data_IF_279706145890
#
_entry.id   IF_279706145890
#
_cell.length_a   1.000
_cell.length_b   1.000
_cell.length_c   1.000
_cell.angle_alpha   90.00
_cell.angle_beta   90.00
_cell.angle_gamma   90.00
#
_symmetry.space_group_name_H-M   'P 1'
#
loop_
_entity.id
_entity.type
_entity.pdbx_description
1 polymer ?
#
# COMPACT_ATOMS: atom_id res chain seq x y z
N UNK A 1 3.01 26.50 -21.05
CA UNK A 1 1.99 26.39 -19.95
C UNK A 1 1.88 25.64 -19.53
N UNK A 2 2.48 25.35 -18.13
CA UNK A 2 1.67 24.28 -16.89
C UNK A 2 0.40 24.06 -16.49
N UNK A 3 -0.29 22.79 -16.76
CA UNK A 3 -1.06 22.04 -16.27
C UNK A 3 -1.44 23.43 -14.73
N UNK A 4 -2.76 23.52 -13.89
CA UNK A 4 -3.29 23.81 -13.39
C UNK A 4 -2.96 22.76 -12.34
N UNK A 5 -3.72 22.50 -10.72
CA UNK A 5 -3.69 21.89 -9.96
C UNK A 5 -5.02 20.75 -10.69
N UNK A 6 -6.10 21.44 -10.61
CA UNK A 6 -7.52 20.97 -11.01
C UNK A 6 -7.57 20.14 -12.78
N UNK A 7 -6.59 21.10 -13.77
CA UNK A 7 -6.15 20.01 -15.10
C UNK A 7 -5.55 19.02 -15.04
N UNK A 8 -4.46 18.87 -14.14
CA UNK A 8 -3.56 17.76 -13.76
C UNK A 8 -4.23 16.76 -12.77
N UNK A 9 -5.39 16.50 -12.26
CA UNK A 9 -6.23 15.65 -11.33
C UNK A 9 -7.29 15.12 -12.38
N UNK A 10 -8.00 16.05 -13.24
CA UNK A 10 -8.68 15.56 -14.46
C UNK A 10 -7.45 14.64 -15.13
N UNK A 11 -6.68 15.13 -15.75
CA UNK A 11 -5.66 14.38 -16.56
C UNK A 11 -5.07 12.88 -16.17
N UNK A 12 -4.88 13.08 -14.75
CA UNK A 12 -4.99 11.75 -14.37
C UNK A 12 -5.80 10.81 -14.11
N UNK A 13 -6.97 11.37 -13.73
CA UNK A 13 -8.37 10.46 -14.17
C UNK A 13 -8.53 10.10 -15.53
N UNK A 14 -8.10 11.03 -16.19
CA UNK A 14 -8.48 10.26 -18.14
C UNK A 14 -7.47 9.06 -18.39
N UNK A 15 -6.10 9.22 -17.88
CA UNK A 15 -4.81 8.14 -18.18
C UNK A 15 -5.64 7.24 -17.23
N UNK A 16 -5.90 7.10 -15.99
CA UNK A 16 -6.39 6.14 -15.06
C UNK A 16 -7.50 5.30 -15.79
N UNK A 17 -8.88 5.95 -16.17
CA UNK A 17 -9.82 5.40 -17.35
C UNK A 17 -9.12 4.40 -18.19
N UNK A 18 -8.28 5.28 -19.09
CA UNK A 18 -7.82 4.63 -20.52
C UNK A 18 -7.16 3.30 -20.20
N UNK A 19 -6.48 3.43 -19.02
CA UNK A 19 -5.31 2.56 -18.38
C UNK A 19 -6.80 1.26 -18.37
N UNK A 20 -7.55 1.54 -17.49
CA UNK A 20 -8.34 0.05 -17.20
C UNK A 20 -9.22 -0.17 -18.40
N UNK A 21 -9.43 0.85 -19.33
CA UNK A 21 -9.99 -0.14 -20.70
C UNK A 21 -9.54 -0.92 -20.76
N UNK A 22 -8.17 -0.97 -21.10
CA UNK A 22 -7.26 -1.99 -22.07
C UNK A 22 -6.68 -2.75 -21.26
N UNK A 23 -6.59 -3.02 -19.86
CA UNK A 23 -6.03 -3.71 -18.78
C UNK A 23 -6.94 -4.64 -17.78
N UNK A 24 -6.48 -5.57 -17.13
CA UNK A 24 -7.07 -6.20 -16.31
C UNK A 24 -6.48 -5.64 -14.64
N UNK A 25 -6.84 -4.85 -14.14
CA UNK A 25 -6.43 -4.41 -12.83
C UNK A 25 -5.64 -5.50 -11.89
N UNK A 26 -6.13 -6.89 -11.73
CA UNK A 26 -5.50 -7.86 -11.56
C UNK A 26 -3.88 -8.15 -11.81
N UNK A 27 -4.05 -8.48 -13.06
CA UNK A 27 -2.61 -8.77 -13.56
C UNK A 27 -1.98 -7.50 -13.99
N UNK A 28 -2.39 -6.63 -14.08
CA UNK A 28 -1.64 -5.36 -14.24
C UNK A 28 -0.51 -4.91 -13.38
N UNK A 29 -1.41 -4.95 -11.75
CA UNK A 29 -0.95 -5.06 -10.07
C UNK A 29 0.09 -5.98 -9.83
N UNK A 30 0.00 -6.98 -10.22
CA UNK A 30 0.43 -8.35 -9.77
C UNK A 30 2.23 -8.17 -9.58
N UNK A 31 2.83 -7.85 -10.19
CA UNK A 31 4.50 -7.66 -9.79
C UNK A 31 4.38 -6.16 -8.30
N UNK A 32 3.58 -5.20 -8.43
CA UNK A 32 3.68 -4.44 -7.45
C UNK A 32 3.23 -5.31 -6.24
N UNK A 33 2.10 -6.11 -5.83
CA UNK A 33 1.45 -6.70 -4.83
C UNK A 33 2.78 -7.49 -4.70
N UNK A 34 3.36 -8.72 -5.17
CA UNK A 34 4.70 -9.46 -5.30
C UNK A 34 5.77 -8.82 -4.35
N UNK A 35 6.37 -6.86 -4.82
CA UNK A 35 7.23 -6.80 -4.62
C UNK A 35 6.55 -6.42 -2.75
N UNK A 36 5.90 -5.88 -2.86
CA UNK A 36 5.13 -5.16 -1.71
C UNK A 36 4.73 -6.55 -0.27
N UNK A 37 4.57 -8.10 -1.05
CA UNK A 37 4.64 -8.99 0.20
C UNK A 37 6.22 -9.33 0.20
N UNK A 38 6.72 -9.17 -0.94
CA UNK A 38 8.44 -9.66 -0.61
C UNK A 38 9.01 -9.12 0.40
N UNK A 39 9.02 -7.43 0.86
CA UNK A 39 9.23 -6.70 2.17
C UNK A 39 9.04 -7.24 3.21
N UNK A 40 7.98 -7.89 3.60
CA UNK A 40 7.50 -8.66 4.89
C UNK A 40 7.91 -10.01 4.79
N UNK A 41 8.29 -10.49 3.81
CA UNK A 41 9.37 -11.83 3.89
C UNK A 41 10.23 -11.72 4.14
N UNK A 42 11.22 -10.75 4.00
CA UNK A 42 12.23 -9.99 4.04
C UNK A 42 12.71 -9.73 5.35
N UNK A 43 11.89 -8.80 6.44
CA UNK A 43 11.39 -8.52 7.75
C UNK A 43 11.43 -9.89 8.11
N UNK A 44 10.65 -10.71 8.20
CA UNK A 44 10.33 -11.82 9.05
C UNK A 44 11.62 -13.31 9.00
N UNK A 45 12.60 -13.34 7.85
CA UNK A 45 13.61 -13.91 7.38
C UNK A 45 14.49 -12.81 6.40
N UNK A 46 15.61 -11.92 7.20
CA UNK A 46 16.10 -11.78 6.66
C UNK A 46 17.66 -13.07 6.19
N UNK A 47 17.78 -13.52 6.78
CA UNK A 47 18.85 -14.72 6.46
C UNK A 47 18.05 -15.67 5.45
N UNK A 48 17.02 -15.84 5.31
CA UNK A 48 16.43 -16.95 4.40
C UNK A 48 16.35 -18.59 4.42
N UNK A 49 16.66 -18.39 6.07
CA UNK A 49 16.67 -20.03 6.68
C UNK A 49 15.45 -20.00 7.01
N UNK A 50 13.92 -19.72 6.94
CA UNK A 50 12.91 -20.20 7.54
C UNK A 50 12.22 -21.32 6.17
N UNK A 51 11.64 -21.99 6.30
CA UNK A 51 10.73 -23.04 5.39
C UNK A 51 9.86 -21.63 4.44
N UNK A 52 10.00 -22.31 3.36
CA UNK A 52 8.97 -21.19 2.66
C UNK A 52 7.29 -21.03 3.36
N UNK A 53 6.81 -21.77 3.49
CA UNK A 53 5.21 -21.49 4.20
C UNK A 53 5.05 -21.47 5.67
N UNK A 54 6.02 -21.38 6.41
CA UNK A 54 6.70 -20.71 7.60
C UNK A 54 6.84 -19.02 7.50
N UNK A 55 7.77 -19.03 6.42
CA UNK A 55 8.07 -17.47 5.75
C UNK A 55 7.12 -16.60 5.59
N UNK A 56 6.26 -17.39 4.58
CA UNK A 56 4.62 -16.69 4.41
C UNK A 56 4.02 -16.21 5.35
N UNK A 57 3.51 -17.62 5.83
CA UNK A 57 2.68 -17.44 7.21
C UNK A 57 3.20 -16.59 8.09
N UNK A 58 4.29 -16.35 8.09
CA UNK A 58 5.27 -14.89 9.53
C UNK A 58 4.93 -13.51 8.57
N UNK A 59 5.24 -13.67 7.22
CA UNK A 59 4.75 -12.20 6.18
C UNK A 59 3.37 -11.36 6.62
N UNK A 60 2.56 -12.75 6.34
CA UNK A 60 1.20 -12.14 5.98
C UNK A 60 0.17 -11.44 7.46
N UNK A 61 1.24 -11.85 8.60
CA UNK A 61 1.09 -11.67 9.87
C UNK A 61 1.87 -10.28 10.22
N UNK A 62 2.83 -10.12 9.85
CA UNK A 62 3.94 -8.92 9.75
C UNK A 62 2.97 -8.00 8.91
N UNK A 63 2.22 -8.44 7.59
CA UNK A 63 1.64 -7.30 6.67
C UNK A 63 0.27 -7.32 7.82
N UNK A 64 -0.61 -7.56 8.51
CA UNK A 64 -1.26 -7.85 8.98
C UNK A 64 -1.30 -6.27 10.46
N UNK A 65 -0.13 -6.41 10.85
CA UNK A 65 0.72 -6.27 12.18
C UNK A 65 1.11 -4.72 11.30
N UNK A 66 1.45 -4.38 10.58
CA UNK A 66 1.49 -3.47 9.59
C UNK A 66 0.26 -2.32 9.29
N UNK A 67 -0.58 -3.24 8.89
CA UNK A 67 -2.02 -2.12 8.86
C UNK A 67 -2.42 -1.73 9.69
N UNK A 68 -2.56 -2.59 11.10
CA UNK A 68 -3.47 -2.27 12.38
C UNK A 68 -2.57 -0.98 12.79
N UNK A 69 -0.74 -1.04 12.60
CA UNK A 69 -0.41 0.52 13.44
C UNK A 69 -0.45 1.40 12.90
N UNK A 70 -1.15 1.49 11.51
CA UNK A 70 -1.25 1.87 10.29
C UNK A 70 -2.58 2.99 10.94
N UNK A 71 -3.35 2.17 11.11
CA UNK A 71 -5.17 2.74 11.90
C UNK A 71 -5.00 2.80 12.91
N UNK A 72 -4.11 2.57 13.73
CA UNK A 72 -3.77 2.95 15.08
C UNK A 72 -3.05 4.76 15.10
N UNK A 73 -2.15 5.04 13.95
CA UNK A 73 -1.71 5.90 13.79
C UNK A 73 -2.78 7.37 13.29
N UNK A 74 -3.35 6.55 12.76
CA UNK A 74 -4.71 7.80 11.86
C UNK A 74 -5.55 7.95 13.05
N UNK A 75 -6.05 6.99 13.74
CA UNK A 75 -6.84 7.12 14.68
C UNK A 75 -6.25 8.35 16.18
N UNK A 76 -4.70 8.45 16.12
CA UNK A 76 -4.35 8.99 17.10
C UNK A 76 -3.90 10.64 16.84
N UNK A 77 -3.77 10.43 15.18
CA UNK A 77 -3.49 12.10 14.39
C UNK A 77 -5.04 12.50 14.38
N UNK A 78 -5.77 11.83 14.18
CA UNK A 78 -7.69 13.08 14.13
C UNK A 78 -7.70 13.27 16.02
N UNK A 79 -7.82 12.20 16.95
CA UNK A 79 -8.12 12.54 18.47
C UNK A 79 -7.32 13.88 18.29
N UNK A 80 -5.49 14.00 18.41
CA UNK A 80 -5.15 15.14 18.42
C UNK A 80 -5.22 16.32 17.61
N UNK A 81 -5.96 16.22 16.34
CA UNK A 81 -6.54 17.39 15.29
C UNK A 81 -8.13 17.53 16.28
N UNK A 82 -8.81 16.98 16.83
CA UNK A 82 -9.80 17.07 17.79
C UNK A 82 -9.35 17.80 18.74
N UNK A 83 -8.19 17.42 19.47
CA UNK A 83 -8.22 17.91 21.14
C UNK A 83 -7.23 19.38 20.81
N UNK A 84 -6.45 19.38 20.10
CA UNK A 84 -6.56 21.20 19.24
C UNK A 84 -7.34 21.78 18.39
N UNK A 85 -8.14 21.71 18.25
CA UNK A 85 -9.29 22.50 17.63
C UNK A 85 -10.43 22.70 18.78
N UNK A 86 -10.23 22.79 19.90
CA UNK A 86 -11.05 22.68 21.27
C UNK A 86 -10.08 23.81 21.79
#
# INVERSE_FOLDING_TARGET
MSLTPSERSLRARAAAHALHAGTDSRQHLQPAREAFMARFEKQVDPEGKLNPEERARRAEQARKSYFVGLSLKSAKARRAKKAGAA
#
